data_IF_886708039638
#
_entry.id   IF_886708039638
#
_cell.length_a   1.000
_cell.length_b   1.000
_cell.length_c   1.000
_cell.angle_alpha   90.00
_cell.angle_beta   90.00
_cell.angle_gamma   90.00
#
_symmetry.space_group_name_H-M   'P 1'
#
loop_
_entity.id
_entity.type
_entity.pdbx_description
1 polymer ?
#
# COMPACT_ATOMS: atom_id res chain seq x y z
N UNK A 1 1.10 2.21 19.27
CA UNK A 1 2.21 1.55 19.84
C UNK A 1 2.17 2.01 21.21
N UNK A 2 3.21 1.18 22.19
CA UNK A 2 3.24 1.84 23.99
C UNK A 2 4.54 1.79 24.37
N UNK A 3 5.24 2.52 25.36
CA UNK A 3 6.52 2.27 25.28
C UNK A 3 6.87 3.16 26.01
N UNK A 4 8.22 3.66 26.78
CA UNK A 4 8.97 4.91 26.57
C UNK A 4 8.60 5.68 26.08
N UNK A 5 8.26 6.94 25.92
CA UNK A 5 8.96 8.19 25.23
C UNK A 5 7.50 7.82 24.22
N UNK A 6 6.83 6.98 23.93
CA UNK A 6 5.52 6.90 23.20
C UNK A 6 4.16 7.97 23.22
N UNK A 7 3.85 8.36 22.43
CA UNK A 7 2.18 9.37 23.01
C UNK A 7 1.62 8.24 23.44
N UNK A 8 0.98 8.83 24.63
CA UNK A 8 -0.29 7.94 25.53
C UNK A 8 -1.20 8.50 24.14
N UNK A 9 -2.61 7.56 24.50
CA UNK A 9 -4.01 7.88 23.80
C UNK A 9 -3.83 8.43 22.81
N UNK A 10 -3.09 8.11 21.66
CA UNK A 10 -2.84 9.56 20.21
C UNK A 10 -3.30 8.17 19.08
N UNK A 11 -4.53 9.29 18.50
CA UNK A 11 -4.61 8.69 16.95
C UNK A 11 -3.46 9.04 15.65
N UNK A 12 -2.75 7.92 14.82
CA UNK A 12 -2.41 8.25 13.80
C UNK A 12 -2.63 7.85 12.57
N UNK A 13 -3.08 9.11 11.62
CA UNK A 13 -3.58 8.11 10.02
C UNK A 13 -2.67 8.23 9.14
N UNK A 14 -1.65 7.79 9.59
CA UNK A 14 -0.39 7.41 8.43
C UNK A 14 -0.65 6.07 7.97
N UNK A 15 -0.45 6.10 6.76
CA UNK A 15 -0.19 4.60 5.89
C UNK A 15 0.68 4.10 6.63
N UNK A 16 0.24 2.89 7.24
CA UNK A 16 2.00 2.15 7.45
C UNK A 16 1.86 0.51 7.32
N UNK A 17 2.75 -0.12 7.42
CA UNK A 17 2.62 -1.48 7.00
C UNK A 17 3.26 -2.51 8.06
N UNK A 18 2.90 -3.60 7.93
CA UNK A 18 3.41 -4.23 9.18
C UNK A 18 5.09 -4.55 9.49
N UNK A 19 5.81 -4.49 7.76
CA UNK A 19 6.76 -4.42 7.92
C UNK A 19 8.11 -3.47 8.70
N UNK A 20 7.29 -2.32 8.76
CA UNK A 20 7.75 -1.10 9.57
C UNK A 20 8.31 -0.85 11.12
N UNK A 21 7.48 -2.47 11.18
CA UNK A 21 8.06 -2.29 13.42
C UNK A 21 9.21 -2.34 13.41
N UNK A 22 9.69 -3.37 12.64
CA UNK A 22 11.08 -3.46 13.01
C UNK A 22 12.25 -2.33 12.28
N UNK A 23 12.16 -1.41 11.63
CA UNK A 23 13.24 -0.45 11.61
C UNK A 23 12.89 0.73 12.71
N UNK A 24 11.51 0.30 12.88
CA UNK A 24 10.59 1.54 14.47
C UNK A 24 11.49 1.38 15.26
N UNK A 25 11.60 -0.38 15.79
CA UNK A 25 12.02 -1.17 17.25
C UNK A 25 13.35 -0.39 16.59
N UNK A 26 14.32 -1.21 16.27
CA UNK A 26 15.47 -0.49 15.78
C UNK A 26 15.96 0.96 15.96
N UNK A 27 15.54 2.15 15.34
CA UNK A 27 15.59 3.15 15.85
C UNK A 27 14.99 3.63 17.52
N UNK A 28 14.04 3.29 18.23
CA UNK A 28 13.55 3.37 19.53
C UNK A 28 15.07 2.75 20.72
N UNK A 29 16.16 1.99 20.23
CA UNK A 29 16.79 1.18 20.69
C UNK A 29 18.09 1.40 20.42
N UNK A 30 18.35 2.40 19.88
CA UNK A 30 19.44 3.46 18.74
C UNK A 30 20.22 2.38 17.81
N UNK A 31 19.49 1.26 17.09
CA UNK A 31 20.29 0.38 16.13
C UNK A 31 20.16 0.95 14.84
N UNK A 32 21.01 0.91 14.22
CA UNK A 32 20.44 1.20 12.56
C UNK A 32 20.06 -0.14 12.35
N UNK A 33 18.83 -0.42 11.09
CA UNK A 33 18.49 -1.25 10.31
C UNK A 33 19.61 -2.08 9.65
N UNK A 34 19.65 -2.98 8.99
CA UNK A 34 20.30 -3.43 7.66
C UNK A 34 19.41 -2.54 6.32
N UNK A 35 20.82 -2.69 5.45
CA UNK A 35 20.05 -2.15 4.36
C UNK A 35 19.37 -2.96 3.33
N UNK A 36 18.87 -4.42 3.69
CA UNK A 36 17.98 -4.98 3.47
C UNK A 36 16.51 -4.86 4.13
N UNK A 37 16.04 -3.96 4.90
CA UNK A 37 14.83 -3.74 5.54
C UNK A 37 14.61 -2.40 4.45
N UNK A 38 13.01 -2.79 4.02
CA UNK A 38 12.84 -1.92 3.12
C UNK A 38 11.28 -1.13 3.65
N UNK A 39 11.12 -1.29 4.83
CA UNK A 39 10.30 -0.58 6.18
C UNK A 39 11.00 0.43 6.58
N UNK A 40 9.45 1.40 6.50
CA UNK A 40 10.37 3.13 6.90
C UNK A 40 10.09 2.73 9.05
N UNK A 41 11.39 3.37 9.28
CA UNK A 41 10.51 3.83 10.64
C UNK A 41 9.74 4.80 11.18
N UNK A 42 8.44 4.19 11.92
CA UNK A 42 7.19 5.26 12.78
C UNK A 42 7.60 6.20 13.29
N UNK A 43 9.19 6.13 13.86
CA UNK A 43 8.95 7.11 15.29
C UNK A 43 8.54 8.52 15.10
N UNK A 44 9.24 8.91 13.83
CA UNK A 44 8.66 10.51 12.90
C UNK A 44 6.96 10.38 13.34
N UNK A 45 6.24 9.83 12.67
CA UNK A 45 5.06 9.85 12.60
C UNK A 45 4.32 9.66 13.91
N UNK A 46 4.98 9.14 14.88
CA UNK A 46 4.31 8.98 16.54
C UNK A 46 4.21 10.21 17.10
N UNK A 47 5.74 10.53 16.77
CA UNK A 47 5.56 12.04 17.48
C UNK A 47 4.94 13.61 17.21
N UNK A 48 5.03 13.42 15.71
CA UNK A 48 4.34 14.67 14.72
C UNK A 48 3.47 14.08 14.34
N UNK A 49 2.07 14.55 14.13
CA UNK A 49 0.94 13.67 12.96
C UNK A 49 1.07 14.36 12.08
N UNK A 50 1.55 15.44 11.47
CA UNK A 50 1.99 16.04 10.40
C UNK A 50 3.19 15.37 9.61
N UNK A 51 3.82 14.65 10.55
CA UNK A 51 4.79 13.24 9.31
C UNK A 51 4.11 12.52 8.51
N UNK A 52 3.87 12.22 7.51
CA UNK A 52 3.35 10.98 6.65
C UNK A 52 4.69 10.34 6.38
N UNK A 53 4.59 8.86 6.83
CA UNK A 53 5.66 7.49 6.24
C UNK A 53 5.63 7.52 4.63
N UNK A 54 4.09 7.86 4.26
CA UNK A 54 4.21 7.69 2.46
C UNK A 54 2.57 7.90 2.20
N UNK A 55 2.44 8.06 0.98
CA UNK A 55 1.29 8.59 1.02
C UNK A 55 0.28 7.72 0.13
N UNK A 56 0.42 6.07 -0.32
CA UNK A 56 -0.05 5.39 -0.40
C UNK A 56 0.56 3.93 -0.40
N UNK A 57 -0.09 2.49 -0.34
CA UNK A 57 0.50 1.33 0.01
C UNK A 57 0.31 0.87 -1.40
N UNK A 58 0.85 0.10 -1.55
CA UNK A 58 1.16 -1.15 -2.34
C UNK A 58 0.94 -2.34 -1.80
N UNK A 59 -0.27 -2.86 -2.52
CA UNK A 59 -0.82 -4.57 -2.09
C UNK A 59 -0.80 -5.64 -3.09
N UNK A 60 -0.04 -6.37 -2.33
CA UNK A 60 0.48 -7.64 -2.98
C UNK A 60 0.25 -8.72 -2.45
N UNK A 61 -0.90 -10.19 -3.09
CA UNK A 61 -0.91 -11.72 -2.54
C UNK A 61 -0.96 -12.42 -3.44
N UNK A 62 0.69 -13.12 -3.43
CA UNK A 62 1.41 -14.31 -4.48
C UNK A 62 1.00 -13.58 -5.50
N UNK A 63 1.09 -14.89 -6.63
CA UNK A 63 0.84 -14.39 -8.43
C UNK A 63 -0.58 -13.87 -8.26
N UNK A 64 -1.66 -13.78 -7.92
CA UNK A 64 -3.31 -13.30 -7.76
C UNK A 64 -3.71 -11.75 -7.56
N UNK A 65 -2.91 -10.94 -6.89
CA UNK A 65 -3.84 -9.92 -6.78
C UNK A 65 -2.64 -8.88 -6.74
N UNK A 66 -2.73 -7.57 -7.13
CA UNK A 66 -2.14 -6.17 -7.28
C UNK A 66 -2.59 -5.76 -6.55
N UNK A 67 -2.65 -3.73 -5.50
CA UNK A 67 -3.25 -3.08 -5.67
C UNK A 67 -2.68 -2.14 -4.98
N UNK A 68 -3.12 -0.63 -4.90
CA UNK A 68 -2.78 0.60 -4.40
C UNK A 68 -4.27 0.95 -3.63
N UNK A 69 -3.86 1.69 -2.58
CA UNK A 69 -4.41 2.42 -1.30
C UNK A 69 -4.30 3.62 -1.41
N UNK A 70 -4.68 4.51 -1.45
CA UNK A 70 -4.66 5.86 -1.26
C UNK A 70 -5.82 6.70 -0.42
N UNK A 71 -4.97 7.86 0.12
CA UNK A 71 -6.05 7.89 1.31
C UNK A 71 -7.84 8.44 1.04
N UNK A 72 -7.92 8.54 -0.30
CA UNK A 72 -9.31 8.32 -0.92
C UNK A 72 -9.29 7.58 -1.77
N UNK A 73 -8.85 6.34 -2.38
CA UNK A 73 -9.05 5.81 -3.11
C UNK A 73 -8.73 3.82 -3.24
N UNK A 74 -8.93 3.13 -3.18
CA UNK A 74 -8.27 1.83 -3.02
C UNK A 74 -8.60 1.08 -4.68
N UNK A 75 -7.64 1.02 -5.56
CA UNK A 75 -7.71 0.19 -7.03
C UNK A 75 -6.76 -1.44 -6.24
N UNK A 76 -7.77 -2.49 -6.97
CA UNK A 76 -7.41 -3.61 -6.95
C UNK A 76 -7.74 -4.30 -7.66
N UNK A 77 -6.47 -5.39 -8.36
CA UNK A 77 -6.41 -6.10 -9.55
C UNK A 77 -6.20 -7.47 -9.20
N UNK A 78 -7.13 -8.32 -9.86
CA UNK A 78 -6.77 -9.97 -9.70
C UNK A 78 -6.74 -10.86 -10.76
N UNK A 79 -5.97 -11.76 -10.74
CA UNK A 79 -5.76 -13.09 -11.83
C UNK A 79 -6.22 -14.26 -11.32
N UNK A 80 -7.31 -14.87 -11.37
CA UNK A 80 -7.79 -16.07 -10.94
C UNK A 80 -8.66 -16.81 -11.58
N UNK A 81 -8.45 -17.80 -11.68
CA UNK A 81 -8.77 -18.74 -12.79
C UNK A 81 -8.87 -18.43 -14.04
N UNK A 82 -8.03 -17.67 -15.06
CA UNK A 82 -7.69 -17.08 -16.09
C UNK A 82 -8.70 -15.88 -16.19
N UNK A 83 -9.32 -15.35 -15.27
CA UNK A 83 -10.08 -14.33 -15.13
C UNK A 83 -9.52 -13.34 -14.85
N UNK A 84 -9.30 -11.73 -15.47
CA UNK A 84 -8.83 -10.38 -14.63
C UNK A 84 -10.55 -9.56 -14.51
N UNK A 85 -10.14 -9.19 -12.98
CA UNK A 85 -11.16 -8.66 -12.46
C UNK A 85 -10.64 -7.61 -11.56
N UNK A 86 -11.00 -6.40 -12.42
CA UNK A 86 -10.51 -4.90 -11.36
C UNK A 86 -11.61 -4.56 -10.20
N UNK A 87 -11.05 -3.91 -9.06
CA UNK A 87 -11.83 -3.28 -8.03
C UNK A 87 -11.56 -1.69 -7.90
N UNK A 88 -12.25 -0.52 -7.88
CA UNK A 88 -12.07 0.38 -7.45
C UNK A 88 -13.11 0.74 -6.66
N UNK A 89 -12.83 1.73 -5.49
CA UNK A 89 -13.28 1.93 -4.37
C UNK A 89 -13.00 3.66 -3.70
N UNK A 90 -13.96 4.15 -3.55
CA UNK A 90 -13.55 5.69 -3.02
C UNK A 90 -13.74 5.27 -1.38
N UNK A 91 -13.30 5.10 -0.76
CA UNK A 91 -12.71 5.20 1.04
C UNK A 91 -13.48 5.93 1.69
N UNK A 92 -13.44 7.14 0.85
CA UNK A 92 -14.31 8.84 2.14
C UNK A 92 -15.72 8.07 1.66
N UNK A 93 -16.27 8.28 0.85
CA UNK A 93 -17.47 8.11 0.33
C UNK A 93 -18.52 6.67 1.01
N UNK A 94 -17.29 5.31 0.56
CA UNK A 94 -17.32 4.33 0.83
C UNK A 94 -16.24 3.25 1.80
N UNK A 95 -16.53 3.74 2.93
CA UNK A 95 -15.47 3.03 3.76
C UNK A 95 -15.92 1.65 4.14
N UNK A 96 -16.59 1.06 3.45
CA UNK A 96 -17.19 -0.26 4.07
C UNK A 96 -16.62 -0.91 2.77
N UNK A 97 -15.90 -0.43 1.20
CA UNK A 97 -15.33 -0.86 0.56
C UNK A 97 -16.51 -1.57 -0.34
N UNK A 98 -18.05 -1.78 -0.37
CA UNK A 98 -18.86 -2.34 -0.96
C UNK A 98 -19.52 -1.90 -2.12
N UNK A 99 -18.51 -0.52 -2.83
CA UNK A 99 -19.38 -0.49 -4.07
C UNK A 99 -18.31 -0.46 -4.86
N UNK A 100 -18.59 -1.66 -5.86
CA UNK A 100 -16.95 -1.41 -6.95
C UNK A 100 -17.55 -0.71 -8.19
N UNK A 101 -16.35 1.17 -8.19
CA UNK A 101 -16.75 1.49 -8.84
C UNK A 101 -16.00 1.52 -10.34
N UNK A 102 -15.38 0.31 -10.63
CA UNK A 102 -14.29 0.06 -11.56
C UNK A 102 -15.02 -0.45 -12.88
N UNK A 103 -14.76 0.39 -14.19
CA UNK A 103 -14.95 0.60 -15.60
C UNK A 103 -16.50 1.02 -15.98
N UNK A 104 -16.58 2.10 -15.01
CA UNK A 104 -17.88 3.06 -14.59
C UNK A 104 -17.26 4.70 -15.23
N UNK A 105 -17.86 4.82 -16.17
CA UNK A 105 -17.42 6.17 -17.12
C UNK A 105 -16.71 7.52 -15.87
N UNK A 106 -17.50 7.64 -15.24
CA UNK A 106 -16.97 8.84 -14.16
C UNK A 106 -15.67 8.58 -13.52
N UNK A 107 -15.57 7.44 -13.30
CA UNK A 107 -14.19 6.80 -13.14
C UNK A 107 -13.13 6.62 -13.64
N UNK A 108 -13.31 6.56 -15.23
CA UNK A 108 -12.37 6.39 -15.97
C UNK A 108 -11.02 7.01 -15.96
N UNK A 109 -10.60 8.46 -15.23
CA UNK A 109 -9.73 9.29 -14.85
C UNK A 109 -8.98 8.74 -13.74
N UNK A 110 -9.68 8.32 -12.41
CA UNK A 110 -8.85 7.61 -11.55
C UNK A 110 -8.51 6.78 -11.53
N UNK A 111 -9.24 5.62 -12.33
CA UNK A 111 -8.68 4.41 -12.29
C UNK A 111 -7.64 4.32 -13.15
N UNK A 112 -7.43 4.96 -14.30
CA UNK A 112 -6.14 4.97 -14.88
C UNK A 112 -4.86 6.00 -14.41
N UNK A 113 -5.24 6.85 -13.97
CA UNK A 113 -3.92 7.20 -12.82
C UNK A 113 -3.65 6.67 -11.86
N UNK A 114 -4.70 5.75 -11.21
CA UNK A 114 -4.17 4.78 -9.93
C UNK A 114 -3.38 3.45 -10.70
N UNK A 115 -4.00 3.27 -12.12
CA UNK A 115 -3.27 1.56 -12.83
C UNK A 115 -1.66 2.61 -13.05
N UNK A 116 -1.66 3.47 -13.54
CA UNK A 116 -0.23 4.46 -13.78
C UNK A 116 0.62 4.04 -12.22
N UNK A 117 0.28 4.47 -11.15
CA UNK A 117 0.82 5.08 -10.06
C UNK A 117 1.10 3.09 -9.56
N UNK A 118 0.06 2.26 -9.70
CA UNK A 118 -0.03 0.91 -9.56
C UNK A 118 1.53 0.39 -10.11
N UNK A 119 2.02 0.69 -11.70
CA UNK A 119 3.21 0.10 -12.03
C UNK A 119 4.17 1.45 -11.58
N UNK A 120 4.46 2.14 -11.25
CA UNK A 120 5.29 2.78 -10.39
C UNK A 120 5.32 2.46 -9.36
N UNK A 121 4.70 1.62 -8.27
CA UNK A 121 4.99 1.22 -7.35
C UNK A 121 5.11 -0.34 -7.64
N UNK A 122 4.84 -1.16 -8.25
CA UNK A 122 5.36 -2.23 -8.74
C UNK A 122 7.00 -2.05 -8.93
N UNK A 123 7.51 -1.48 -9.72
CA UNK A 123 9.06 -1.09 -9.90
C UNK A 123 9.87 -0.33 -8.64
N UNK A 124 9.37 0.32 -7.70
CA UNK A 124 9.97 0.76 -6.64
C UNK A 124 9.91 -0.23 -5.33
N UNK A 125 9.24 -1.06 -5.37
CA UNK A 125 8.76 -2.41 -4.60
C UNK A 125 9.86 -3.60 -5.05
N UNK A 126 10.55 -3.39 -6.10
CA UNK A 126 11.22 -4.63 -7.22
C UNK A 126 10.44 -5.86 -7.13
N UNK A 127 8.75 -5.80 -7.52
CA UNK A 127 7.88 -6.84 -7.10
C UNK A 127 8.05 -7.82 -8.40
N UNK A 128 8.89 -7.42 -9.66
CA UNK A 128 9.45 -7.79 -10.94
C UNK A 128 10.49 -9.03 -10.44
N UNK A 129 11.43 -8.46 -9.36
CA UNK A 129 12.20 -9.52 -9.16
C UNK A 129 12.00 -11.05 -8.40
N UNK A 130 10.64 -11.30 -7.99
CA UNK A 130 9.46 -12.16 -7.59
C UNK A 130 9.51 -13.15 -8.22
N UNK A 131 9.22 -14.10 -8.32
CA UNK A 131 8.53 -15.21 -9.40
C UNK A 131 7.15 -15.24 -9.05
N UNK A 132 6.59 -14.08 -8.21
CA UNK A 132 5.33 -13.87 -7.63
C UNK A 132 5.03 -12.89 -8.87
N UNK A 133 5.40 -11.68 -8.56
CA UNK A 133 5.19 -10.59 -9.32
C UNK A 133 5.43 -10.72 -10.35
N UNK A 134 6.37 -11.38 -11.21
CA UNK A 134 6.33 -11.80 -12.24
C UNK A 134 5.05 -12.61 -12.66
N UNK A 135 4.55 -13.60 -12.16
CA UNK A 135 3.43 -14.53 -12.77
C UNK A 135 2.33 -13.56 -12.80
N UNK A 136 2.58 -12.73 -12.04
CA UNK A 136 0.93 -11.30 -11.81
C UNK A 136 1.15 -10.40 -12.74
N UNK A 137 2.08 -9.88 -13.27
CA UNK A 137 2.80 -8.85 -13.98
C UNK A 137 2.62 -9.86 -15.69
N UNK A 138 2.60 -10.77 -15.94
CA UNK A 138 2.77 -11.26 -17.50
C UNK A 138 1.81 -11.15 -17.66
N UNK A 139 0.13 -11.05 -17.30
CA UNK A 139 -1.02 -11.43 -17.74
C UNK A 139 -1.38 -9.99 -18.14
N UNK A 140 -1.22 -10.31 -19.65
CA UNK A 140 -1.32 -8.60 -20.22
C UNK A 140 -2.83 -7.97 -20.17
N UNK A 141 -2.51 -6.37 -19.98
CA UNK A 141 -3.42 -5.64 -19.56
C UNK A 141 -4.79 -5.59 -20.18
N UNK A 142 -5.99 -5.78 -20.25
CA UNK A 142 -7.06 -5.75 -20.75
C UNK A 142 -8.40 -4.56 -20.42
#
# INVERSE_FOLDING_TARGET
MAGPGIPADQRRDSMVYLLDIYPTLCQLIGLAPPPSVEGRSLVAALHDPGVRVRNSLYLAYAGYQRGICTDQHKLIRYHVDGNTTTQLFDRQADPWEVNNLAGRPETASIQAELAAQLLHLRDEWDDLATTWGQAFWAVAPT
#
